data_IF_561269488464
#
_entry.id   IF_561269488464
#
_cell.length_a   1.000
_cell.length_b   1.000
_cell.length_c   1.000
_cell.angle_alpha   90.00
_cell.angle_beta   90.00
_cell.angle_gamma   90.00
#
_symmetry.space_group_name_H-M   'P 1'
#
loop_
_entity.id
_entity.type
_entity.pdbx_description
1 polymer ?
#
# COMPACT_ATOMS: atom_id res chain seq x y z
N UNK A 1 2.57 9.86 -0.77
CA UNK A 1 3.21 8.59 -1.61
C UNK A 1 4.41 8.07 -1.06
N UNK A 2 5.45 8.69 -0.49
CA UNK A 2 6.71 7.71 -0.35
C UNK A 2 6.89 7.16 1.34
N UNK A 3 5.82 7.68 1.85
CA UNK A 3 6.05 6.59 3.62
C UNK A 3 5.32 4.89 2.59
N UNK A 4 4.59 4.87 2.11
CA UNK A 4 4.43 3.71 1.83
C UNK A 4 4.82 2.68 0.88
N UNK A 5 5.83 3.20 0.44
CA UNK A 5 7.14 2.63 -0.61
C UNK A 5 8.03 1.89 0.86
N UNK A 6 8.42 3.03 1.24
CA UNK A 6 9.33 2.93 2.54
C UNK A 6 8.85 2.18 3.45
N UNK A 7 7.65 1.58 3.98
CA UNK A 7 7.20 0.92 4.66
C UNK A 7 7.07 -0.54 4.35
N UNK A 8 6.45 -0.83 2.72
CA UNK A 8 6.78 -1.78 1.76
C UNK A 8 8.20 -2.47 2.37
N UNK A 9 9.01 -1.62 1.63
CA UNK A 9 10.68 -2.29 2.00
C UNK A 9 10.93 -2.84 2.80
N UNK A 10 10.65 -2.00 4.16
CA UNK A 10 10.95 -2.49 5.70
C UNK A 10 10.22 -3.71 6.03
N UNK A 11 9.10 -3.74 5.55
CA UNK A 11 8.14 -4.82 5.85
C UNK A 11 8.83 -6.32 5.04
N UNK A 12 8.77 -6.37 3.95
CA UNK A 12 9.95 -7.31 3.34
C UNK A 12 8.38 -8.24 2.52
N UNK A 13 7.20 -8.17 2.75
CA UNK A 13 5.88 -8.95 2.78
C UNK A 13 5.04 -8.69 2.16
N UNK A 14 4.41 -9.05 0.99
CA UNK A 14 2.81 -8.41 0.64
C UNK A 14 2.13 -8.44 1.22
N UNK A 15 1.22 -7.48 1.46
CA UNK A 15 0.37 -7.45 2.35
C UNK A 15 -1.28 -6.86 1.83
N UNK A 16 -2.39 -6.62 2.67
CA UNK A 16 -3.45 -6.83 1.98
C UNK A 16 -3.83 -5.00 2.32
N UNK A 17 -5.00 -4.35 1.52
CA UNK A 17 -5.04 -2.98 1.29
C UNK A 17 -4.78 -2.79 2.92
N UNK A 18 -6.34 -3.18 3.56
CA UNK A 18 -6.93 -3.06 4.96
C UNK A 18 -5.62 -3.24 5.84
N UNK A 19 -4.40 -3.60 5.64
CA UNK A 19 -3.54 -3.42 6.80
C UNK A 19 -2.82 -2.31 5.88
N UNK A 20 -2.21 -2.45 4.76
CA UNK A 20 -1.38 -0.58 4.30
C UNK A 20 -2.29 0.20 5.53
N UNK A 21 -3.47 0.42 5.41
CA UNK A 21 -4.40 1.10 5.65
C UNK A 21 -4.20 1.34 7.17
N UNK A 22 -4.48 0.12 8.03
CA UNK A 22 -4.03 -0.04 9.49
C UNK A 22 -2.71 0.40 10.00
N UNK A 23 -1.49 0.44 9.16
CA UNK A 23 -0.06 0.92 9.66
C UNK A 23 -0.33 2.28 9.34
N UNK A 24 -0.71 3.01 7.79
CA UNK A 24 -0.84 3.71 7.70
C UNK A 24 -1.35 4.70 8.71
N UNK A 25 -2.93 4.28 9.43
CA UNK A 25 -3.29 4.65 10.03
C UNK A 25 -2.44 4.85 11.63
N UNK A 26 -1.54 3.86 12.35
CA UNK A 26 -0.84 3.80 13.47
C UNK A 26 0.44 4.55 13.49
N UNK A 27 0.83 4.75 12.01
CA UNK A 27 1.89 5.74 11.66
C UNK A 27 1.52 7.31 11.60
N UNK A 28 0.30 7.72 12.47
CA UNK A 28 0.14 8.94 12.77
C UNK A 28 -1.23 9.96 11.83
N UNK A 29 -1.98 8.84 10.67
CA UNK A 29 -2.47 9.30 10.17
C UNK A 29 -4.06 9.12 10.39
N UNK A 30 -4.33 9.81 12.17
CA UNK A 30 -5.87 9.80 12.51
C UNK A 30 -7.00 10.47 11.47
N UNK A 31 -7.64 9.48 10.62
CA UNK A 31 -8.50 9.63 10.07
C UNK A 31 -10.21 8.78 10.46
N UNK A 32 -11.13 9.78 10.66
CA UNK A 32 -12.21 9.41 11.04
C UNK A 32 -13.01 8.46 9.70
N UNK A 33 -12.48 8.79 8.45
CA UNK A 33 -13.38 8.74 7.45
C UNK A 33 -13.27 7.07 7.10
N UNK A 34 -14.48 6.70 7.14
CA UNK A 34 -15.26 5.28 6.73
C UNK A 34 -14.28 4.66 5.45
N UNK A 35 -14.04 5.92 4.26
CA UNK A 35 -13.96 5.83 2.78
C UNK A 35 -12.42 5.40 2.91
N UNK A 36 -11.26 5.49 3.87
CA UNK A 36 -10.41 5.48 4.09
C UNK A 36 -9.57 4.27 3.29
N UNK A 37 -10.13 2.77 3.88
CA UNK A 37 -9.41 1.87 3.00
C UNK A 37 -9.68 1.70 1.63
N UNK A 38 -10.85 2.69 0.88
CA UNK A 38 -11.17 2.42 -1.27
C UNK A 38 -10.17 3.24 -0.97
N UNK A 39 -9.64 4.81 -0.59
CA UNK A 39 -8.85 5.96 -0.68
C UNK A 39 -7.33 5.24 -0.92
N UNK A 40 -7.33 4.55 0.10
CA UNK A 40 -5.46 3.65 0.10
C UNK A 40 -5.77 2.73 -1.32
N UNK A 41 -6.51 1.49 -1.34
CA UNK A 41 -6.21 1.05 -2.81
C UNK A 41 -6.69 1.97 -3.84
N UNK A 42 -7.21 3.24 -4.15
CA UNK A 42 -7.37 3.51 -5.19
C UNK A 42 -6.36 4.54 -5.72
N UNK A 43 -5.08 5.03 -4.42
CA UNK A 43 -4.01 5.86 -4.22
C UNK A 43 -2.82 4.66 -4.98
N UNK A 44 -2.97 3.61 -4.58
CA UNK A 44 -2.16 2.25 -4.83
C UNK A 44 -2.26 1.83 -6.12
N UNK A 45 -3.91 1.66 -6.83
CA UNK A 45 -4.00 0.82 -8.33
C UNK A 45 -3.33 2.55 -9.05
N UNK A 46 -4.08 3.84 -9.05
CA UNK A 46 -3.45 4.56 -9.90
C UNK A 46 -1.88 4.54 -10.00
N UNK A 47 -1.25 4.61 -9.02
CA UNK A 47 0.31 4.44 -8.78
C UNK A 47 0.82 2.91 -9.93
N UNK A 48 0.38 2.02 -9.46
CA UNK A 48 0.39 0.99 -10.68
C UNK A 48 0.33 1.64 -12.12
N UNK A 49 -1.01 1.97 -12.94
CA UNK A 49 -1.35 2.70 -13.58
C UNK A 49 -0.58 3.70 -14.42
N UNK A 50 0.28 4.33 -13.14
CA UNK A 50 0.70 5.93 -13.76
C UNK A 50 2.42 5.25 -13.90
N UNK A 51 2.63 3.77 -14.09
CA UNK A 51 3.96 2.96 -14.59
C UNK A 51 4.75 2.65 -13.37
N UNK A 52 4.21 2.39 -12.04
CA UNK A 52 5.53 2.53 -11.10
C UNK A 52 5.93 0.97 -10.72
N UNK A 53 7.05 1.20 -11.30
CA UNK A 53 7.78 -0.17 -11.72
C UNK A 53 8.19 -1.44 -10.54
N UNK A 54 7.86 -0.47 -9.18
CA UNK A 54 8.37 -1.48 -8.22
C UNK A 54 6.94 -1.86 -7.35
N UNK A 55 5.49 -1.26 -7.59
CA UNK A 55 4.63 -1.67 -7.01
C UNK A 55 3.75 -2.92 -7.50
N UNK A 56 3.74 -3.83 -6.67
CA UNK A 56 2.71 -5.26 -8.31
C UNK A 56 1.94 -5.33 -6.81
N UNK A 57 0.94 -6.16 -7.92
CA UNK A 57 -0.73 -6.83 -6.76
C UNK A 57 -0.40 -8.17 -7.66
N UNK A 58 -0.89 -8.94 -6.81
CA UNK A 58 -1.21 -10.10 -7.00
C UNK A 58 -2.59 -10.04 -5.64
N UNK A 59 -3.48 -10.57 -6.90
CA UNK A 59 -4.99 -10.67 -6.16
C UNK A 59 -5.38 -9.74 -4.95
N UNK A 60 -5.55 -10.20 -3.94
CA UNK A 60 -5.52 -9.08 -2.80
C UNK A 60 -4.19 -8.41 -2.01
N UNK A 61 -3.27 -8.97 -2.44
CA UNK A 61 -1.96 -8.50 -1.83
C UNK A 61 -1.20 -7.58 -2.85
N UNK A 62 -0.64 -6.62 -2.10
CA UNK A 62 0.30 -5.28 -2.46
C UNK A 62 1.42 -5.61 -2.29
N UNK A 63 2.71 -5.91 -2.80
CA UNK A 63 4.16 -6.01 -2.74
C UNK A 63 4.82 -5.12 -3.63
N UNK A 64 6.06 -5.29 -3.43
CA UNK A 64 7.41 -4.92 -4.05
C UNK A 64 7.81 -5.60 -5.25
N UNK A 65 7.98 -5.20 -6.37
CA UNK A 65 9.23 -5.84 -7.50
C UNK A 65 10.28 -6.30 -7.06
N UNK A 66 11.02 -7.23 -6.82
CA UNK A 66 11.94 -7.76 -5.76
C UNK A 66 11.98 -8.31 -4.85
N UNK A 67 11.30 -8.03 -4.14
CA UNK A 67 10.36 -9.12 -2.97
C UNK A 67 9.16 -10.12 -2.95
N UNK A 68 10.11 -11.17 -3.03
CA UNK A 68 9.30 -12.61 -3.83
C UNK A 68 7.89 -12.49 -3.01
N UNK A 69 6.89 -12.17 -4.19
CA UNK A 69 5.36 -12.11 -4.25
C UNK A 69 4.75 -13.86 -3.50
#
# INVERSE_FOLDING_TARGET
MEAAKRWLREQGKPRTTSEIASTIRERGVETKSKRFVPTVYATLHNAIQAGDPELVRNGKLWGLKGLSL
#
